data_IF_517370406500
#
_entry.id   IF_517370406500
#
_cell.length_a   1.000
_cell.length_b   1.000
_cell.length_c   1.000
_cell.angle_alpha   90.00
_cell.angle_beta   90.00
_cell.angle_gamma   90.00
#
_symmetry.space_group_name_H-M   'P 1'
#
loop_
_entity.id
_entity.type
_entity.pdbx_description
1 polymer ?
#
# COMPACT_ATOMS: atom_id res chain seq x y z
N UNK A 1 3.77 16.46 -65.41
CA UNK A 1 3.12 15.39 -64.77
C UNK A 1 2.24 14.94 -65.34
N UNK A 2 1.64 13.92 -65.29
CA UNK A 2 0.86 13.03 -65.72
C UNK A 2 -0.48 13.15 -65.02
N UNK A 3 -1.82 13.12 -65.68
CA UNK A 3 -3.05 13.63 -64.71
C UNK A 3 -3.36 12.62 -63.48
N UNK A 4 -2.85 11.44 -63.34
CA UNK A 4 -2.45 10.54 -62.45
C UNK A 4 -1.83 11.56 -61.25
N UNK A 5 -0.43 11.78 -61.74
CA UNK A 5 0.20 12.57 -60.63
C UNK A 5 -0.08 13.77 -60.10
N UNK A 6 -0.98 14.16 -60.78
CA UNK A 6 -1.51 15.91 -60.37
C UNK A 6 -2.79 15.28 -59.23
N UNK A 7 -3.19 14.01 -59.35
CA UNK A 7 -4.52 13.75 -58.48
C UNK A 7 -4.31 13.07 -57.54
N UNK A 8 -3.18 12.41 -57.38
CA UNK A 8 -2.64 11.83 -56.29
C UNK A 8 -1.60 13.31 -55.49
N UNK A 9 -1.08 14.04 -55.73
CA UNK A 9 -0.81 15.68 -55.20
C UNK A 9 -1.64 16.08 -55.01
N UNK A 10 -2.92 16.41 -55.10
CA UNK A 10 -4.37 16.87 -55.17
C UNK A 10 -4.87 16.40 -53.60
N UNK A 11 -4.74 15.27 -53.53
CA UNK A 11 -4.76 13.52 -52.25
C UNK A 11 -4.09 14.19 -51.10
N UNK A 12 -3.31 14.26 -51.84
CA UNK A 12 -1.71 14.57 -50.40
C UNK A 12 -2.09 15.66 -49.67
N UNK A 13 -2.44 16.88 -50.59
CA UNK A 13 -2.70 18.22 -50.19
C UNK A 13 -4.02 18.14 -49.26
N UNK A 14 -4.59 17.37 -50.01
CA UNK A 14 -6.21 17.62 -49.18
C UNK A 14 -5.91 16.50 -47.90
N UNK A 15 -4.88 15.70 -47.77
CA UNK A 15 -4.82 14.72 -46.32
C UNK A 15 -3.95 15.81 -45.52
N UNK A 16 -2.98 16.38 -46.08
CA UNK A 16 -2.12 16.95 -45.05
C UNK A 16 -3.04 18.13 -44.81
N UNK A 17 -4.05 18.97 -45.42
CA UNK A 17 -4.87 19.93 -45.14
C UNK A 17 -5.67 19.57 -43.50
N UNK A 18 -6.32 18.30 -43.97
CA UNK A 18 -7.22 17.69 -43.10
C UNK A 18 -6.34 17.17 -41.60
N UNK A 19 -5.24 16.68 -41.92
CA UNK A 19 -4.40 16.57 -40.56
C UNK A 19 -3.60 17.66 -40.24
N UNK A 20 -3.76 18.49 -40.52
CA UNK A 20 -2.93 19.51 -40.29
C UNK A 20 -4.03 21.11 -39.55
N UNK A 21 -5.60 20.43 -39.59
CA UNK A 21 -6.84 20.91 -39.31
C UNK A 21 -7.13 20.50 -38.20
N UNK A 22 -6.77 18.97 -37.90
CA UNK A 22 -7.00 18.55 -36.76
C UNK A 22 -6.46 18.65 -35.81
N UNK A 23 -5.15 18.51 -36.05
CA UNK A 23 -3.98 19.23 -35.12
C UNK A 23 -4.07 20.50 -34.38
N UNK A 24 -4.70 21.17 -35.23
CA UNK A 24 -4.82 22.53 -34.90
C UNK A 24 -6.12 22.95 -33.77
N UNK A 25 -7.07 22.35 -34.07
CA UNK A 25 -8.52 21.65 -33.43
C UNK A 25 -7.90 21.04 -32.32
N UNK A 26 -7.17 19.94 -32.27
CA UNK A 26 -6.99 19.30 -31.16
C UNK A 26 -5.82 20.29 -29.92
N UNK A 27 -5.30 21.27 -30.62
CA UNK A 27 -4.76 22.31 -29.86
C UNK A 27 -5.91 23.43 -29.07
N UNK A 28 -7.07 23.61 -29.36
CA UNK A 28 -7.51 24.79 -29.27
C UNK A 28 -8.18 24.76 -27.74
N UNK A 29 -8.16 25.65 -26.89
CA UNK A 29 -8.49 25.94 -26.00
C UNK A 29 -9.96 25.38 -25.61
N UNK A 30 -10.98 25.22 -26.11
CA UNK A 30 -11.91 24.39 -26.12
C UNK A 30 -12.50 23.24 -26.65
N UNK A 31 -11.61 23.10 -27.67
CA UNK A 31 -11.68 21.70 -27.73
C UNK A 31 -11.20 20.90 -26.40
N UNK A 32 -9.88 21.19 -26.17
CA UNK A 32 -9.08 20.55 -24.85
C UNK A 32 -10.25 21.02 -23.71
N UNK A 33 -10.87 21.98 -23.49
CA UNK A 33 -12.02 22.41 -22.59
C UNK A 33 -13.11 21.53 -22.26
N UNK A 34 -13.72 21.23 -23.92
CA UNK A 34 -14.60 19.99 -23.35
C UNK A 34 -14.46 18.79 -23.52
N UNK A 35 -13.19 18.10 -23.69
CA UNK A 35 -13.06 17.19 -23.45
C UNK A 35 -12.78 16.93 -22.06
N UNK A 36 -11.74 17.88 -21.37
CA UNK A 36 -11.61 18.18 -19.41
C UNK A 36 -12.89 17.90 -19.05
N UNK A 37 -13.94 18.93 -19.65
CA UNK A 37 -14.92 19.14 -18.75
C UNK A 37 -15.55 17.57 -19.01
N UNK A 38 -15.85 16.55 -19.98
CA UNK A 38 -16.48 15.36 -20.29
C UNK A 38 -15.56 14.50 -19.41
N UNK A 39 -14.52 14.24 -18.63
CA UNK A 39 -13.47 13.39 -18.24
C UNK A 39 -13.82 14.12 -16.55
N UNK A 40 -14.13 15.16 -16.48
CA UNK A 40 -14.04 15.52 -14.72
C UNK A 40 -15.60 14.99 -14.61
N UNK A 41 -16.55 15.45 -15.14
CA UNK A 41 -17.74 14.54 -15.29
C UNK A 41 -17.83 13.27 -14.85
N UNK A 42 -17.23 12.88 -15.93
CA UNK A 42 -17.15 11.16 -15.68
C UNK A 42 -16.33 10.50 -14.55
N UNK A 43 -15.63 10.97 -14.38
CA UNK A 43 -15.01 10.79 -12.71
C UNK A 43 -15.49 11.27 -11.89
N UNK A 44 -16.36 12.41 -11.50
CA UNK A 44 -16.90 12.23 -10.49
C UNK A 44 -17.95 11.85 -10.27
N UNK A 45 -19.36 11.33 -11.04
CA UNK A 45 -19.77 10.34 -11.84
C UNK A 45 -19.06 8.64 -11.36
N UNK A 46 -17.90 8.19 -11.67
CA UNK A 46 -17.83 7.03 -10.91
C UNK A 46 -16.96 6.82 -9.43
N UNK A 47 -16.61 8.16 -8.87
CA UNK A 47 -15.79 8.25 -7.71
C UNK A 47 -17.90 8.39 -7.02
N UNK A 48 -18.82 8.92 -7.35
CA UNK A 48 -19.90 8.93 -6.55
C UNK A 48 -20.35 7.60 -6.74
N UNK A 49 -20.56 7.03 -7.48
CA UNK A 49 -20.81 5.82 -8.23
C UNK A 49 -20.00 4.28 -7.24
N UNK A 50 -18.97 4.17 -6.60
CA UNK A 50 -18.76 3.59 -5.95
C UNK A 50 -19.05 2.99 -5.68
N UNK A 51 -19.67 1.94 -5.24
CA UNK A 51 -19.82 0.61 -4.08
C UNK A 51 -19.11 0.00 -4.09
N UNK A 52 -17.53 -0.43 -4.26
CA UNK A 52 -16.83 -1.56 -4.89
C UNK A 52 -16.53 -2.61 -3.36
N UNK A 53 -16.63 -1.52 -2.15
CA UNK A 53 -16.67 -2.06 -0.66
C UNK A 53 -18.14 -1.90 0.08
N UNK A 54 -19.05 -2.14 -0.55
CA UNK A 54 -20.09 -2.18 0.02
C UNK A 54 -20.48 -3.50 0.05
N UNK A 55 -20.08 -4.66 -0.61
CA UNK A 55 -20.34 -6.21 0.13
C UNK A 55 -19.86 -6.09 1.18
N UNK A 56 -20.01 -7.68 1.87
CA UNK A 56 -20.03 -8.11 3.25
C UNK A 56 -18.96 -9.00 3.28
N UNK A 57 -17.74 -8.50 2.84
CA UNK A 57 -16.68 -9.15 2.49
C UNK A 57 -15.73 -8.58 3.28
N UNK A 58 -14.26 -9.23 3.39
CA UNK A 58 -13.23 -8.90 3.91
C UNK A 58 -11.98 -8.42 2.75
N UNK A 59 -11.86 -7.25 2.24
CA UNK A 59 -11.09 -6.79 1.05
C UNK A 59 -9.55 -6.04 1.71
N UNK A 60 -8.42 -6.97 0.35
CA UNK A 60 -7.33 -6.27 0.72
C UNK A 60 -6.92 -5.61 -0.39
N UNK A 61 -6.01 -4.53 -0.17
CA UNK A 61 -5.48 -3.89 -1.29
C UNK A 61 -4.05 -3.38 -0.49
N UNK A 62 -3.24 -3.34 -1.44
CA UNK A 62 -1.56 -3.04 -1.70
C UNK A 62 -1.92 -1.97 -2.32
N UNK A 63 -1.28 -0.75 -0.98
CA UNK A 63 -1.49 0.53 -1.80
C UNK A 63 0.21 1.65 -1.25
N UNK A 64 1.37 0.56 -1.38
CA UNK A 64 2.56 0.55 -1.09
C UNK A 64 3.14 -1.11 -1.12
N UNK A 65 4.31 -1.04 -1.78
CA UNK A 65 4.99 -2.71 -1.61
C UNK A 65 6.67 -2.23 -1.79
N UNK A 66 6.78 -1.38 -1.73
CA UNK A 66 8.59 -1.04 -1.90
C UNK A 66 9.07 -0.98 -0.49
N UNK A 67 10.30 -1.59 -0.42
CA UNK A 67 10.89 -1.35 1.11
C UNK A 67 11.68 0.32 0.94
N UNK A 68 12.22 0.59 2.27
CA UNK A 68 13.07 2.09 2.19
C UNK A 68 13.93 2.49 1.20
N UNK A 69 14.22 1.86 0.01
CA UNK A 69 15.24 1.97 -1.13
C UNK A 69 14.37 2.61 -2.22
N UNK A 70 15.17 3.28 -3.09
CA UNK A 70 14.22 4.06 -4.09
C UNK A 70 13.62 3.32 -5.25
N UNK A 71 12.25 3.37 -5.08
CA UNK A 71 11.56 2.49 -6.39
C UNK A 71 10.79 3.32 -6.87
N UNK A 72 10.92 3.53 -8.60
CA UNK A 72 10.07 4.83 -9.11
C UNK A 72 8.29 4.03 -9.36
N UNK A 73 8.43 2.85 -8.87
CA UNK A 73 7.06 2.56 -9.63
C UNK A 73 6.01 2.00 -8.20
N UNK A 74 6.71 1.63 -7.54
CA UNK A 74 6.03 1.09 -6.29
C UNK A 74 6.01 2.64 -5.04
N UNK A 75 4.92 2.86 -4.14
CA UNK A 75 4.95 3.45 -2.75
C UNK A 75 5.90 2.64 -1.72
N UNK A 76 6.31 3.33 -0.88
CA UNK A 76 6.64 2.55 0.47
C UNK A 76 5.50 1.55 1.09
N UNK A 77 5.49 0.96 1.95
CA UNK A 77 5.07 0.21 3.34
C UNK A 77 3.63 0.50 3.24
N UNK A 78 2.57 0.03 2.81
CA UNK A 78 1.00 0.13 3.05
C UNK A 78 0.16 -0.79 2.34
N UNK A 79 -0.38 -1.64 3.28
CA UNK A 79 -1.68 -2.74 3.14
C UNK A 79 -2.94 -2.13 3.25
N UNK A 80 -4.06 -1.64 2.69
CA UNK A 80 -5.04 -1.23 3.20
C UNK A 80 -5.96 -2.83 3.35
N UNK A 81 -7.15 -2.60 4.42
CA UNK A 81 -8.25 -3.94 4.36
C UNK A 81 -9.46 -3.50 5.10
N UNK A 82 -10.20 -3.82 4.26
CA UNK A 82 -11.85 -3.13 4.29
C UNK A 82 -12.48 -4.06 4.62
N UNK A 83 -13.61 -3.72 5.64
CA UNK A 83 -14.43 -4.81 6.54
C UNK A 83 -15.51 -4.23 6.82
N UNK A 84 -16.86 -4.45 6.41
CA UNK A 84 -18.10 -3.94 6.53
C UNK A 84 -18.03 -2.69 6.12
N UNK A 85 -17.31 -2.15 4.47
CA UNK A 85 -17.54 -0.55 4.12
C UNK A 85 -16.57 0.26 4.50
N UNK A 86 -15.89 -0.13 5.90
CA UNK A 86 -14.96 0.85 6.56
C UNK A 86 -13.25 0.40 6.29
N UNK A 87 -12.78 1.44 6.38
CA UNK A 87 -11.04 0.89 5.66
C UNK A 87 -10.24 1.50 6.93
N UNK A 88 -9.08 0.26 7.12
CA UNK A 88 -8.09 0.41 8.28
C UNK A 88 -6.70 0.00 6.96
N UNK A 89 -5.86 0.86 7.60
CA UNK A 89 -4.85 0.93 6.82
C UNK A 89 -3.44 0.31 7.30
N UNK A 90 -2.69 -0.44 7.13
CA UNK A 90 -1.71 -1.15 8.20
C UNK A 90 -0.23 -0.61 7.16
N UNK A 91 0.28 0.59 7.65
CA UNK A 91 1.49 1.69 7.50
C UNK A 91 1.17 2.66 6.28
N UNK A 92 1.87 3.33 6.60
CA UNK A 92 1.86 4.80 5.35
C UNK A 92 2.80 5.12 5.39
N UNK A 93 3.78 4.18 4.50
CA UNK A 93 4.85 4.79 3.45
C UNK A 93 4.60 6.03 2.94
N UNK A 94 5.83 6.47 2.26
CA UNK A 94 5.69 7.84 1.46
C UNK A 94 5.07 7.02 0.20
N UNK A 95 4.41 7.85 -0.26
CA UNK A 95 3.88 7.92 -1.40
C UNK A 95 2.50 7.01 -1.70
N UNK A 96 2.29 6.32 -0.32
CA UNK A 96 1.11 5.31 -0.01
C UNK A 96 -0.42 6.59 -0.36
N UNK A 97 -0.45 7.40 0.13
CA UNK A 97 -1.78 8.31 0.05
C UNK A 97 -2.23 8.28 -1.56
N UNK A 98 -0.51 8.91 -2.22
CA UNK A 98 -1.02 8.94 -3.72
C UNK A 98 -1.72 7.79 -4.17
N UNK A 99 -1.27 6.56 -4.17
CA UNK A 99 -1.44 5.38 -4.69
C UNK A 99 -2.99 5.47 -4.32
N UNK A 100 -3.72 5.18 -3.24
CA UNK A 100 -5.05 5.45 -3.13
C UNK A 100 -5.64 6.43 -3.64
N UNK A 101 -5.36 7.69 -3.75
CA UNK A 101 -5.52 8.78 -4.26
C UNK A 101 -5.91 8.02 -5.67
N UNK A 102 -5.13 7.86 -6.21
CA UNK A 102 -4.57 7.04 -7.94
C UNK A 102 -6.02 6.04 -8.18
N UNK A 103 -6.04 5.68 -6.89
CA UNK A 103 -7.67 4.39 -7.29
C UNK A 103 -8.46 4.81 -7.06
N UNK A 104 -9.08 6.21 -6.87
CA UNK A 104 -9.90 7.19 -6.59
C UNK A 104 -10.79 6.51 -5.08
N UNK A 105 -9.61 6.04 -4.06
CA UNK A 105 -10.28 5.52 -3.11
C UNK A 105 -11.10 6.14 -1.69
N UNK A 106 -12.07 6.09 -0.90
CA UNK A 106 -13.11 7.08 -0.83
C UNK A 106 -12.35 7.62 0.82
N UNK A 107 -11.56 8.33 0.65
CA UNK A 107 -10.63 8.69 2.16
C UNK A 107 -11.26 9.21 3.00
N UNK A 108 -12.97 9.31 3.20
CA UNK A 108 -13.81 9.22 4.58
C UNK A 108 -14.25 7.93 4.80
N UNK A 109 -14.12 6.79 4.31
CA UNK A 109 -13.99 5.76 4.64
C UNK A 109 -13.11 5.26 5.43
N UNK A 110 -11.44 5.41 5.54
CA UNK A 110 -10.70 5.31 6.29
C UNK A 110 -11.13 5.79 7.82
N UNK A 111 -11.03 4.72 8.62
CA UNK A 111 -11.49 4.54 10.13
C UNK A 111 -10.02 4.25 11.02
N UNK A 112 -9.21 3.93 10.41
CA UNK A 112 -8.13 3.60 11.04
C UNK A 112 -6.59 3.80 10.66
N UNK A 113 -5.33 3.82 11.60
CA UNK A 113 -4.18 3.24 10.93
C UNK A 113 -3.52 2.44 12.06
N UNK A 114 -2.76 1.41 11.98
CA UNK A 114 -2.17 0.26 12.30
C UNK A 114 -0.33 0.16 11.60
N UNK A 115 0.02 1.03 13.05
CA UNK A 115 1.31 1.28 12.31
C UNK A 115 2.45 -0.30 13.19
N UNK A 116 2.84 -0.67 11.99
CA UNK A 116 3.75 -2.56 12.50
C UNK A 116 5.05 -1.91 13.19
N UNK A 117 5.55 -0.61 12.94
CA UNK A 117 6.77 0.04 13.77
C UNK A 117 7.18 1.50 12.96
N UNK A 118 7.95 2.37 13.48
CA UNK A 118 8.10 3.41 13.02
C UNK A 118 9.44 3.58 12.07
N UNK A 119 9.70 2.81 11.46
CA UNK A 119 10.81 3.11 9.94
C UNK A 119 10.36 4.42 9.37
N UNK A 120 10.40 5.25 8.65
CA UNK A 120 10.79 6.09 7.96
C UNK A 120 9.73 6.17 7.10
N UNK A 121 10.01 4.72 6.30
CA UNK A 121 9.19 4.13 4.81
C UNK A 121 7.86 3.30 5.56
N UNK A 122 7.65 3.28 6.77
CA UNK A 122 6.30 2.90 7.56
C UNK A 122 5.67 4.46 8.34
N UNK A 123 5.80 5.26 8.54
CA UNK A 123 5.39 6.40 8.43
C UNK A 123 5.16 7.80 7.86
N UNK A 124 6.03 7.87 6.88
CA UNK A 124 6.21 9.36 6.36
C UNK A 124 4.81 9.85 5.85
N UNK A 125 4.04 8.75 5.12
CA UNK A 125 3.26 9.83 4.77
C UNK A 125 1.92 9.63 6.07
N UNK A 126 2.05 9.49 6.87
CA UNK A 126 1.10 9.35 8.32
C UNK A 126 0.16 10.73 7.97
N UNK A 127 0.93 11.89 7.82
CA UNK A 127 0.21 13.82 7.63
C UNK A 127 -0.36 13.21 6.51
N UNK A 128 -0.41 13.29 4.93
CA UNK A 128 -1.19 12.87 4.27
C UNK A 128 -2.19 12.11 4.33
N UNK A 129 -2.16 10.63 5.23
CA UNK A 129 -3.70 10.37 5.57
C UNK A 129 -4.54 11.14 6.44
N UNK A 130 -3.57 11.46 7.21
CA UNK A 130 -4.70 12.70 8.17
C UNK A 130 -4.69 13.74 8.22
N UNK A 131 -3.99 14.41 6.58
CA UNK A 131 -4.84 15.85 5.86
C UNK A 131 -5.60 15.61 4.81
N UNK A 132 -5.33 14.20 4.32
CA UNK A 132 -6.20 14.05 2.72
C UNK A 132 -8.00 12.96 3.48
N UNK A 133 -7.60 12.71 4.49
CA UNK A 133 -9.08 11.49 4.97
C UNK A 133 -10.06 12.81 5.96
N UNK A 134 -9.19 14.19 6.98
CA UNK A 134 -9.79 14.94 7.03
C UNK A 134 -10.46 15.81 6.08
N UNK A 135 -9.84 16.56 4.98
CA UNK A 135 -10.69 17.69 3.82
C UNK A 135 -11.27 17.12 3.21
N UNK A 136 -11.68 15.10 2.77
CA UNK A 136 -12.29 14.14 2.07
C UNK A 136 -13.29 13.76 2.67
N UNK A 137 -13.87 14.39 4.18
CA UNK A 137 -14.96 13.89 4.53
C UNK A 137 -15.04 13.47 6.31
N UNK A 138 -13.92 12.96 6.49
CA UNK A 138 -13.71 12.60 7.99
C UNK A 138 -14.04 13.03 9.05
N UNK A 139 -14.88 13.39 9.74
CA UNK A 139 -15.79 13.84 10.88
C UNK A 139 -15.02 13.63 12.66
N UNK A 140 -14.34 12.98 12.28
CA UNK A 140 -13.84 12.40 13.54
C UNK A 140 -12.36 12.37 13.90
N UNK A 141 -11.51 12.78 14.56
CA UNK A 141 -10.39 12.63 15.19
C UNK A 141 -9.67 10.62 14.29
N UNK A 142 -8.65 10.92 13.37
CA UNK A 142 -7.92 9.56 12.73
C UNK A 142 -7.30 8.64 14.05
N UNK A 143 -7.46 8.01 14.47
CA UNK A 143 -7.17 6.87 15.43
C UNK A 143 -5.87 6.25 14.71
N UNK A 144 -4.82 6.08 15.34
CA UNK A 144 -3.57 5.45 14.96
C UNK A 144 -3.29 4.36 16.30
N UNK A 145 -3.00 3.21 16.07
CA UNK A 145 -2.76 2.05 16.69
C UNK A 145 -1.52 1.66 16.41
N UNK A 146 -0.49 1.32 17.75
CA UNK A 146 0.68 1.38 17.55
C UNK A 146 1.23 1.21 18.80
N UNK A 147 2.43 0.06 18.50
CA UNK A 147 3.15 0.00 20.08
C UNK A 147 3.78 1.24 20.97
N UNK A 148 4.73 1.20 22.07
CA UNK A 148 5.36 2.02 22.63
C UNK A 148 5.77 3.07 21.87
N UNK A 149 5.65 4.38 21.92
CA UNK A 149 6.03 5.34 21.21
C UNK A 149 5.15 5.84 19.89
N UNK A 150 3.83 5.28 19.66
CA UNK A 150 3.09 5.95 18.70
C UNK A 150 2.44 7.13 18.99
N UNK A 151 2.46 7.74 20.57
CA UNK A 151 1.80 8.87 20.93
C UNK A 151 2.85 9.87 20.34
N UNK A 152 4.48 9.24 20.57
CA UNK A 152 5.18 10.59 19.81
C UNK A 152 4.54 10.63 18.65
N UNK A 153 4.96 9.37 17.55
CA UNK A 153 4.99 9.64 15.75
C UNK A 153 3.39 10.64 15.90
N UNK A 154 2.43 10.58 16.82
CA UNK A 154 1.54 11.26 16.27
C UNK A 154 1.17 12.36 16.65
N UNK A 155 1.84 12.41 18.06
CA UNK A 155 2.38 14.32 18.77
C UNK A 155 2.75 15.01 17.42
N UNK A 156 4.15 14.32 17.04
CA UNK A 156 5.08 14.74 15.45
C UNK A 156 4.35 15.66 14.13
N UNK A 157 3.33 14.64 14.35
CA UNK A 157 2.74 14.89 13.45
C UNK A 157 1.20 15.85 13.32
N UNK A 158 0.91 15.65 14.14
CA UNK A 158 -0.12 16.85 14.65
C UNK A 158 0.33 18.17 14.70
N UNK A 159 1.70 18.21 14.75
CA UNK A 159 2.45 20.00 15.68
C UNK A 159 2.67 20.32 14.40
N UNK A 160 3.37 18.94 13.52
CA UNK A 160 3.53 19.49 11.76
C UNK A 160 2.62 20.27 10.84
N UNK A 161 1.30 19.87 11.26
CA UNK A 161 0.20 20.23 10.03
C UNK A 161 -0.46 21.10 11.09
N UNK A 162 -0.12 21.39 12.03
CA UNK A 162 -0.97 22.63 12.78
C UNK A 162 -1.25 23.85 12.32
N UNK A 163 -0.39 24.18 11.46
CA UNK A 163 -0.75 25.61 10.51
C UNK A 163 -1.46 25.36 9.53
N UNK A 164 -1.22 24.08 8.88
CA UNK A 164 -2.05 23.64 7.61
C UNK A 164 -3.64 23.70 8.20
N UNK A 165 -3.84 23.14 9.21
CA UNK A 165 -5.13 22.85 9.56
C UNK A 165 -6.11 24.10 9.87
N UNK A 166 -5.11 25.43 9.84
CA UNK A 166 -5.97 26.90 10.40
C UNK A 166 -5.94 27.36 8.94
N UNK A 167 -4.87 27.29 7.98
CA UNK A 167 -5.32 27.70 7.18
C UNK A 167 -5.96 26.69 6.26
N UNK A 168 -6.65 25.90 5.98
CA UNK A 168 -7.21 24.78 5.43
C UNK A 168 -9.01 25.60 6.50
N UNK A 169 -9.08 25.33 7.49
CA UNK A 169 -10.43 25.82 8.08
C UNK A 169 -11.01 27.04 7.77
N UNK A 170 -9.72 28.03 7.81
CA UNK A 170 -10.12 29.28 7.37
C UNK A 170 -10.65 30.09 6.07
N UNK A 171 -9.92 28.97 4.76
CA UNK A 171 -10.44 28.94 3.61
C UNK A 171 -11.19 28.27 3.17
N UNK A 172 -11.79 26.92 3.63
CA UNK A 172 -12.59 26.15 3.58
C UNK A 172 -13.98 26.04 4.06
N UNK A 173 -13.96 26.99 5.41
CA UNK A 173 -15.33 26.26 6.58
C UNK A 173 -15.00 25.52 7.50
N UNK A 174 -15.93 25.55 7.99
CA UNK A 174 -16.03 24.16 9.02
C UNK A 174 -17.08 22.91 8.21
N UNK A 175 -17.29 23.50 7.41
CA UNK A 175 -18.56 22.45 6.98
C UNK A 175 -17.29 21.41 5.82
N UNK A 176 -16.33 22.11 5.66
CA UNK A 176 -15.31 21.36 4.95
C UNK A 176 -13.80 20.74 5.96
N UNK A 177 -13.87 21.86 6.72
CA UNK A 177 -11.98 21.43 7.67
C UNK A 177 -12.84 21.62 8.89
N UNK A 178 -13.55 20.91 9.60
CA UNK A 178 -14.10 21.05 10.95
C UNK A 178 -12.35 20.74 12.06
N UNK A 179 -11.65 21.44 12.63
CA UNK A 179 -10.82 21.37 13.27
C UNK A 179 -10.77 20.89 14.44
N UNK A 180 -11.86 20.22 15.35
CA UNK A 180 -11.92 19.28 15.83
C UNK A 180 -11.82 17.62 15.64
N UNK A 181 -12.00 17.98 14.05
CA UNK A 181 -11.75 16.44 13.48
C UNK A 181 -10.54 15.81 12.59
N UNK A 182 -9.56 17.21 12.62
CA UNK A 182 -8.20 16.69 12.05
C UNK A 182 -7.48 16.44 12.68
N UNK A 183 -7.12 16.37 14.29
CA UNK A 183 -6.13 15.60 14.98
C UNK A 183 -6.12 13.77 14.46
N UNK A 184 -4.86 13.25 14.16
CA UNK A 184 -4.51 11.92 14.58
C UNK A 184 -4.33 11.78 16.50
N UNK A 185 -5.32 10.84 16.68
CA UNK A 185 -5.30 10.31 18.03
C UNK A 185 -4.36 8.78 18.68
N UNK A 186 -3.70 8.93 19.37
CA UNK A 186 -2.49 7.63 19.43
C UNK A 186 -3.72 6.60 20.18
N UNK A 187 -3.70 5.53 19.72
CA UNK A 187 -4.37 4.60 20.54
C UNK A 187 -3.08 3.13 20.53
N UNK A 188 -2.21 3.51 21.92
CA UNK A 188 -0.94 2.67 22.31
C UNK A 188 -1.81 1.27 22.89
N UNK A 189 -0.66 0.33 22.95
CA UNK A 189 -1.02 -1.17 23.19
C UNK A 189 0.56 -1.78 23.20
N UNK A 190 0.19 -2.39 23.93
CA UNK A 190 1.66 -3.29 24.58
C UNK A 190 1.34 -4.80 24.62
N UNK A 191 1.69 -5.26 23.24
CA UNK A 191 2.26 -7.06 22.59
C UNK A 191 3.70 -6.56 23.80
N UNK A 192 3.27 -7.47 25.00
CA UNK A 192 4.40 -7.50 25.86
C UNK A 192 5.55 -8.35 25.22
N UNK A 193 6.70 -7.79 25.17
CA UNK A 193 7.94 -8.11 24.90
C UNK A 193 8.94 -9.12 26.10
N UNK A 194 8.70 -10.60 25.14
CA UNK A 194 9.34 -11.63 26.37
C UNK A 194 9.71 -12.59 25.97
N UNK A 195 10.43 -13.51 25.79
CA UNK A 195 11.67 -14.33 24.71
C UNK A 195 10.95 -15.46 25.12
N UNK A 196 9.45 -15.78 25.59
CA UNK A 196 8.96 -16.77 25.41
C UNK A 196 7.21 -17.63 25.24
N UNK A 197 6.83 -16.63 24.55
CA UNK A 197 5.54 -16.92 24.38
C UNK A 197 4.84 -15.65 23.52
N UNK A 198 3.72 -16.76 22.35
CA UNK A 198 3.06 -16.01 21.24
C UNK A 198 2.42 -15.41 22.13
N UNK A 199 2.71 -13.76 21.86
CA UNK A 199 2.16 -12.85 22.18
C UNK A 199 1.07 -12.01 21.30
N UNK A 200 0.12 -11.70 21.31
CA UNK A 200 -1.33 -11.05 21.08
C UNK A 200 -2.14 -10.69 22.03
N UNK A 201 -2.45 -9.31 21.15
CA UNK A 201 -3.23 -8.40 21.53
C UNK A 201 -4.57 -8.12 20.93
N UNK A 202 -5.88 -8.06 21.24
CA UNK A 202 -6.72 -7.50 20.50
C UNK A 202 -6.76 -6.25 20.66
N UNK A 203 -6.75 -5.58 19.84
CA UNK A 203 -6.25 -3.88 19.84
C UNK A 203 -7.98 -2.77 19.15
N UNK A 204 -8.78 -3.77 18.17
CA UNK A 204 -9.62 -3.30 17.47
C UNK A 204 -10.74 -4.40 17.79
N UNK A 205 -12.02 -4.36 18.23
CA UNK A 205 -13.19 -5.09 18.19
C UNK A 205 -14.19 -4.38 18.14
N UNK A 206 -14.80 -3.92 16.75
CA UNK A 206 -15.69 -3.27 16.24
C UNK A 206 -16.86 -3.44 15.09
N UNK A 207 -17.80 -3.74 14.84
CA UNK A 207 -18.82 -4.31 14.55
C UNK A 207 -18.41 -5.33 13.27
N UNK A 208 -18.01 -6.62 13.92
CA UNK A 208 -17.66 -7.70 13.40
C UNK A 208 -15.94 -8.09 13.12
N UNK A 209 -15.16 -7.10 12.93
CA UNK A 209 -14.63 -6.64 12.49
C UNK A 209 -13.31 -6.97 13.84
N UNK A 210 -12.24 -8.09 14.06
CA UNK A 210 -11.55 -8.20 15.35
C UNK A 210 -10.18 -8.06 14.54
N UNK A 211 -9.59 -6.81 15.38
CA UNK A 211 -7.84 -6.59 14.63
C UNK A 211 -6.97 -7.27 16.11
N UNK A 212 -6.02 -8.08 15.16
CA UNK A 212 -5.07 -8.29 16.93
C UNK A 212 -4.08 -8.21 16.46
N UNK A 213 -2.70 -7.51 17.41
CA UNK A 213 -1.64 -7.40 17.08
C UNK A 213 -0.77 -8.72 17.61
N UNK A 214 0.53 -8.63 17.11
CA UNK A 214 1.30 -9.63 17.62
C UNK A 214 2.36 -9.27 17.54
N UNK A 215 3.44 -9.44 18.66
CA UNK A 215 5.07 -9.28 18.18
C UNK A 215 5.58 -9.91 17.04
N UNK A 216 6.83 -9.71 16.39
CA UNK A 216 7.77 -10.09 15.41
C UNK A 216 8.97 -9.57 15.34
N UNK A 217 9.89 -10.45 15.05
CA UNK A 217 10.91 -10.25 15.32
C UNK A 217 12.13 -9.04 14.31
N UNK A 218 12.10 -7.76 14.73
CA UNK A 218 13.09 -6.51 13.57
C UNK A 218 14.04 -6.12 14.43
N UNK A 219 14.98 -6.45 15.31
CA UNK A 219 15.72 -6.56 16.03
C UNK A 219 16.95 -5.71 15.18
N UNK A 220 17.19 -4.72 15.73
CA UNK A 220 16.57 -3.75 17.45
C UNK A 220 15.59 -2.69 16.95
N UNK A 221 14.97 -2.40 16.16
CA UNK A 221 13.74 -1.94 16.20
C UNK A 221 12.91 -2.93 17.15
N UNK A 222 12.21 -1.89 17.84
CA UNK A 222 11.12 -1.78 18.64
C UNK A 222 10.32 -1.16 19.45
N UNK A 223 9.20 -1.28 19.00
CA UNK A 223 7.71 -1.78 18.90
C UNK A 223 8.32 -2.04 17.55
N UNK A 224 8.64 -3.54 17.25
CA UNK A 224 7.49 -4.04 16.08
C UNK A 224 6.78 -5.50 16.00
N UNK A 225 5.21 -5.29 15.07
CA UNK A 225 4.11 -5.79 15.24
C UNK A 225 3.63 -6.22 13.63
N UNK A 226 3.15 -7.45 13.62
CA UNK A 226 1.94 -7.69 12.72
C UNK A 226 0.76 -7.81 13.53
N UNK A 227 -0.33 -7.58 12.30
CA UNK A 227 -1.57 -7.40 12.47
C UNK A 227 -2.22 -8.96 11.89
N UNK A 228 -3.21 -9.21 12.45
CA UNK A 228 -4.74 -10.08 12.27
C UNK A 228 -6.03 -9.38 11.85
N UNK A 229 -6.62 -9.64 11.18
CA UNK A 229 -7.94 -8.70 11.02
C UNK A 229 -8.39 -10.08 10.53
N UNK A 230 -9.72 -10.10 11.71
CA UNK A 230 -10.89 -11.33 11.54
C UNK A 230 -12.40 -10.71 10.89
N UNK A 231 -12.67 -11.06 10.39
CA UNK A 231 -13.64 -10.42 9.92
C UNK A 231 -14.98 -11.74 9.25
N UNK A 232 -16.17 -11.92 9.78
CA UNK A 232 -17.18 -13.14 9.16
C UNK A 232 -16.34 -14.27 8.32
N UNK A 233 -15.27 -14.93 9.38
CA UNK A 233 -14.80 -16.32 8.83
C UNK A 233 -13.86 -16.10 7.79
N UNK A 234 -14.01 -15.00 7.34
CA UNK A 234 -12.17 -14.50 6.23
C UNK A 234 -11.26 -14.26 7.53
N UNK A 235 -10.26 -13.69 7.40
CA UNK A 235 -9.15 -13.68 7.65
C UNK A 235 -7.61 -13.38 7.13
N UNK A 236 -6.91 -12.16 7.63
CA UNK A 236 -6.02 -11.23 6.92
C UNK A 236 -4.70 -11.36 7.53
N UNK A 237 -3.54 -11.52 7.36
CA UNK A 237 -2.86 -11.27 8.32
C UNK A 237 -1.75 -10.50 7.51
N UNK A 238 -1.29 -9.50 8.18
CA UNK A 238 0.32 -8.50 7.65
C UNK A 238 1.23 -8.59 8.30
N UNK A 239 2.31 -8.77 8.17
CA UNK A 239 3.59 -9.31 8.83
C UNK A 239 3.88 -8.08 9.57
N UNK A 240 4.19 -6.98 8.70
CA UNK A 240 5.05 -5.77 8.77
C UNK A 240 6.66 -6.52 8.65
N UNK A 241 7.48 -5.41 9.04
CA UNK A 241 9.11 -6.39 9.02
C UNK A 241 9.48 -7.77 9.74
N UNK A 242 10.23 -8.78 9.54
CA UNK A 242 10.52 -9.28 10.22
C UNK A 242 10.98 -10.50 9.83
N UNK A 243 12.12 -11.18 10.59
CA UNK A 243 13.11 -12.14 10.48
C UNK A 243 11.49 -13.84 10.49
N UNK A 244 11.78 -14.76 9.82
CA UNK A 244 11.14 -15.72 9.63
C UNK A 244 11.11 -16.41 11.47
N UNK A 245 9.83 -15.85 12.11
CA UNK A 245 9.11 -16.13 13.56
C UNK A 245 8.12 -16.52 13.47
N UNK A 246 8.06 -17.43 14.85
CA UNK A 246 6.98 -18.37 15.15
C UNK A 246 5.88 -17.78 16.01
N UNK A 247 5.94 -16.14 15.65
CA UNK A 247 4.47 -15.45 16.12
C UNK A 247 3.79 -15.32 14.78
N UNK A 248 4.59 -15.08 14.03
CA UNK A 248 3.97 -15.03 12.45
C UNK A 248 3.14 -15.84 12.61
N UNK A 249 3.98 -17.51 12.27
CA UNK A 249 3.65 -18.59 12.07
C UNK A 249 2.10 -18.92 12.85
N UNK A 250 2.17 -18.72 14.40
CA UNK A 250 0.79 -19.01 15.20
C UNK A 250 -0.29 -18.19 14.69
N UNK A 251 0.12 -16.80 14.06
CA UNK A 251 -1.26 -15.68 14.36
C UNK A 251 -1.67 -15.78 12.80
N UNK A 252 -0.47 -16.46 11.78
CA UNK A 252 -1.20 -16.52 10.60
C UNK A 252 -1.90 -18.14 10.47
N UNK A 253 -1.73 -18.90 11.20
CA UNK A 253 -2.40 -19.78 11.68
C UNK A 253 -4.20 -20.18 10.47
N UNK A 254 -4.27 -20.64 10.08
CA UNK A 254 -5.50 -21.21 8.73
C UNK A 254 -5.90 -19.45 8.26
N UNK A 255 -5.03 -18.86 8.24
CA UNK A 255 -5.65 -17.18 7.68
C UNK A 255 -5.99 -17.74 5.92
N UNK A 256 -6.96 -16.75 5.55
CA UNK A 256 -6.96 -17.12 4.50
C UNK A 256 -5.95 -16.29 3.35
N UNK A 257 -5.13 -15.26 3.80
CA UNK A 257 -4.09 -14.20 2.76
C UNK A 257 -2.75 -13.99 3.95
N UNK A 258 -1.81 -13.88 3.84
CA UNK A 258 -0.53 -13.39 4.57
C UNK A 258 0.08 -12.53 3.51
N UNK A 259 0.04 -11.53 4.12
CA UNK A 259 0.94 -10.21 3.48
C UNK A 259 2.13 -10.16 4.24
N UNK A 260 3.41 -10.98 3.46
CA UNK A 260 4.68 -10.62 3.91
C UNK A 260 5.63 -9.99 3.45
N UNK A 261 6.24 -9.52 4.00
CA UNK A 261 7.86 -8.61 3.67
C UNK A 261 9.10 -10.25 3.12
N UNK A 262 9.74 -9.53 2.13
CA UNK A 262 10.48 -10.09 1.56
C UNK A 262 11.62 -9.47 0.93
N UNK A 263 12.66 -10.16 1.86
CA UNK A 263 14.18 -10.14 1.02
C UNK A 263 14.78 -10.75 0.75
N UNK A 264 15.63 -10.41 -0.67
CA UNK A 264 16.32 -11.61 -1.35
C UNK A 264 17.86 -11.24 -0.67
N UNK A 265 18.54 -12.40 -0.18
CA UNK A 265 19.28 -12.73 0.38
C UNK A 265 20.59 -12.16 -0.84
N UNK A 266 20.35 -13.13 -1.65
CA UNK A 266 21.23 -12.94 -3.29
C UNK A 266 21.49 -11.79 -3.62
N UNK A 267 20.40 -11.20 -4.03
CA UNK A 267 20.20 -10.22 -4.71
C UNK A 267 20.94 -8.48 -3.62
N UNK A 268 20.76 -8.35 -2.28
CA UNK A 268 21.21 -7.86 -1.31
C UNK A 268 22.55 -7.88 -1.38
N UNK A 269 23.68 -9.44 -1.10
CA UNK A 269 24.83 -9.61 -1.18
C UNK A 269 25.27 -9.45 -2.32
N UNK A 270 24.90 -9.38 -4.10
CA UNK A 270 25.82 -8.81 -5.05
C UNK A 270 25.21 -7.14 -4.68
N UNK A 271 24.68 -6.19 -4.60
CA UNK A 271 24.74 -5.15 -4.49
C UNK A 271 25.83 -4.60 -3.04
N UNK A 272 26.11 -5.51 -1.74
CA UNK A 272 26.71 -5.60 -1.12
C UNK A 272 28.13 -5.23 -1.39
N UNK A 273 29.03 -5.80 -2.33
CA UNK A 273 29.89 -6.72 -2.97
C UNK A 273 30.35 -5.39 -4.00
N UNK A 274 28.94 -5.07 -4.77
CA UNK A 274 29.45 -4.10 -5.78
C UNK A 274 29.89 -2.86 -5.47
N UNK A 275 29.34 -2.28 -4.11
CA UNK A 275 29.26 -1.47 -3.51
C UNK A 275 30.66 -1.40 -2.96
N UNK A 276 31.18 -2.39 -2.29
CA UNK A 276 32.08 -2.52 -1.65
C UNK A 276 33.36 -2.39 -2.79
N UNK A 277 33.23 -2.99 -4.21
CA UNK A 277 34.43 -2.85 -5.10
C UNK A 277 34.47 -1.33 -5.32
N UNK A 278 33.28 -0.71 -5.89
CA UNK A 278 32.87 0.72 -5.73
C UNK A 278 33.60 1.78 -4.70
N UNK A 279 34.25 0.58 -3.41
CA UNK A 279 34.75 2.51 -2.44
C UNK A 279 33.70 2.32 -1.53
N UNK A 280 32.61 2.23 -1.71
CA UNK A 280 30.87 2.96 -1.39
C UNK A 280 30.68 2.03 0.04
N UNK A 281 31.38 2.62 1.39
CA UNK A 281 32.19 1.92 2.50
C UNK A 281 30.40 1.90 3.17
N UNK A 282 29.53 2.79 3.41
CA UNK A 282 28.63 3.15 3.73
C UNK A 282 27.60 2.38 2.92
N UNK A 283 27.11 2.21 2.05
CA UNK A 283 26.46 1.85 1.25
C UNK A 283 26.18 0.06 1.55
N UNK A 284 27.62 -0.53 1.11
CA UNK A 284 28.42 -1.54 1.77
C UNK A 284 27.77 -1.92 3.10
N UNK A 285 28.02 -1.14 4.31
CA UNK A 285 27.97 -1.76 5.51
C UNK A 285 26.28 -1.92 5.63
N UNK A 286 25.23 -0.96 5.18
CA UNK A 286 23.90 -0.60 5.22
C UNK A 286 23.62 -2.08 4.87
N UNK A 287 23.91 -2.40 3.03
CA UNK A 287 23.25 -3.98 2.88
C UNK A 287 24.34 -5.13 3.92
N UNK A 288 24.73 -5.08 4.28
CA UNK A 288 25.47 -6.05 5.31
C UNK A 288 24.16 -6.00 6.26
N UNK A 289 23.92 -4.86 6.89
CA UNK A 289 23.62 -4.88 8.38
C UNK A 289 21.97 -5.29 8.30
N UNK A 290 21.51 -5.18 6.86
CA UNK A 290 20.26 -5.47 6.68
C UNK A 290 19.66 -6.86 6.74
N UNK A 291 20.77 -7.90 7.05
CA UNK A 291 20.29 -8.93 6.51
C UNK A 291 19.63 -9.95 7.49
N UNK A 292 20.25 -9.49 8.77
CA UNK A 292 19.68 -10.16 10.14
C UNK A 292 18.33 -10.35 10.23
N UNK A 293 17.15 -9.22 10.47
CA UNK A 293 16.49 -8.46 10.26
C UNK A 293 15.43 -8.81 9.63
N UNK A 294 15.37 -9.34 8.31
CA UNK A 294 13.95 -9.53 7.36
C UNK A 294 14.07 -11.17 6.58
N UNK A 295 13.19 -11.42 6.20
CA UNK A 295 12.48 -12.54 5.86
C UNK A 295 13.06 -12.97 4.35
N UNK A 296 13.21 -14.05 3.81
CA UNK A 296 13.47 -14.34 2.67
C UNK A 296 12.38 -14.80 1.87
N UNK A 297 12.39 -14.89 0.60
CA UNK A 297 11.21 -14.92 -0.15
C UNK A 297 10.65 -16.44 -0.01
N UNK A 298 11.70 -17.54 0.70
CA UNK A 298 11.97 -18.72 1.16
C UNK A 298 11.42 -18.54 2.53
N UNK A 299 12.15 -18.01 3.45
CA UNK A 299 10.90 -17.75 4.79
C UNK A 299 9.79 -17.98 4.66
N UNK A 300 9.40 -16.69 4.19
CA UNK A 300 7.64 -16.39 4.15
C UNK A 300 7.17 -17.27 3.79
N UNK A 301 7.51 -18.32 2.59
CA UNK A 301 7.02 -19.55 1.78
C UNK A 301 6.69 -20.56 3.12
N UNK A 302 8.03 -20.99 3.81
CA UNK A 302 7.86 -21.54 4.74
C UNK A 302 7.20 -21.30 6.08
N UNK A 303 6.71 -20.27 6.31
CA UNK A 303 5.92 -19.76 7.37
C UNK A 303 4.52 -19.36 6.88
N UNK A 304 4.70 -19.80 5.63
CA UNK A 304 2.89 -19.82 5.09
C UNK A 304 2.79 -21.28 5.11
N UNK A 305 3.56 -22.11 4.99
CA UNK A 305 3.28 -23.72 4.69
C UNK A 305 2.87 -23.85 6.26
N UNK A 306 3.73 -23.52 7.13
CA UNK A 306 3.59 -24.26 8.72
C UNK A 306 2.18 -23.31 9.08
N UNK A 307 1.81 -22.09 8.63
CA UNK A 307 0.80 -21.64 9.21
C UNK A 307 -0.53 -22.40 8.81
N UNK A 308 -0.29 -22.78 7.71
CA UNK A 308 -1.83 -23.76 6.39
C UNK A 308 -2.29 -22.41 5.99
N UNK A 309 -1.81 -21.43 5.57
CA UNK A 309 -2.49 -20.12 4.91
C UNK A 309 -2.60 -20.63 3.08
N UNK A 310 -3.97 -20.08 2.87
CA UNK A 310 -4.24 -20.46 1.47
C UNK A 310 -3.50 -19.68 0.45
N UNK A 311 -3.45 -18.60 0.60
CA UNK A 311 -2.73 -17.43 -0.19
C UNK A 311 -1.43 -16.45 0.45
N UNK A 312 -0.38 -16.38 -0.18
CA UNK A 312 0.72 -15.99 0.01
C UNK A 312 0.53 -14.80 -0.71
N UNK A 313 1.23 -13.02 0.05
CA UNK A 313 1.00 -12.62 -1.17
C UNK A 313 2.42 -11.41 -0.70
N UNK A 314 3.18 -11.53 -1.44
CA UNK A 314 4.96 -10.82 -1.22
C UNK A 314 4.81 -9.35 -1.27
N UNK A 315 5.45 -8.44 -0.79
CA UNK A 315 5.41 -6.75 -0.28
C UNK A 315 6.58 -6.78 0.09
N UNK A 316 6.66 -5.15 0.23
CA UNK A 316 7.83 -4.76 0.81
C UNK A 316 9.91 -5.37 0.57
N UNK A 317 9.61 -5.34 -0.67
CA UNK A 317 10.41 -6.25 -1.84
C UNK A 317 12.19 -5.37 -1.61
N UNK A 318 13.13 -6.24 -0.63
CA UNK A 318 14.45 -5.59 -0.42
C UNK A 318 15.42 -6.64 -1.03
N UNK A 319 15.97 -6.27 -2.25
CA UNK A 319 16.00 -4.72 -3.23
C UNK A 319 14.78 -4.48 -3.88
N UNK A 320 14.37 -3.33 -4.21
CA UNK A 320 13.80 -3.06 -5.32
C UNK A 320 13.62 -3.93 -6.32
N UNK A 321 12.27 -4.29 -6.52
CA UNK A 321 12.10 -5.48 -8.01
C UNK A 321 11.69 -3.88 -9.11
N UNK A 322 12.79 -3.60 -9.82
CA UNK A 322 12.89 -2.54 -10.73
C UNK A 322 12.62 -3.28 -12.17
N UNK A 323 12.12 -4.43 -12.01
CA UNK A 323 11.89 -5.29 -13.66
C UNK A 323 11.52 -6.85 -13.31
N UNK A 324 10.38 -7.36 -14.09
CA UNK A 324 10.14 -8.37 -14.17
C UNK A 324 11.26 -9.74 -14.36
N UNK A 325 12.28 -9.27 -14.61
CA UNK A 325 13.70 -9.77 -15.41
C UNK A 325 14.07 -10.55 -13.94
N UNK A 326 13.81 -9.69 -12.87
CA UNK A 326 14.62 -10.29 -11.65
C UNK A 326 13.79 -11.03 -10.95
N UNK A 327 12.52 -11.14 -11.34
CA UNK A 327 11.40 -12.24 -10.52
C UNK A 327 12.38 -13.80 -10.04
N UNK A 328 13.42 -14.18 -11.19
CA UNK A 328 13.39 -15.53 -10.54
C UNK A 328 14.80 -15.29 -10.04
N UNK A 329 15.47 -14.63 -9.93
CA UNK A 329 16.72 -14.28 -8.82
C UNK A 329 16.00 -13.74 -7.39
N UNK A 330 15.16 -13.14 -7.59
CA UNK A 330 14.44 -12.86 -6.15
C UNK A 330 13.45 -13.87 -5.30
N UNK A 331 12.86 -14.57 -6.17
CA UNK A 331 12.16 -15.90 -5.43
C UNK A 331 12.78 -17.06 -5.78
N UNK A 332 13.83 -17.29 -6.18
CA UNK A 332 14.75 -18.10 -6.06
C UNK A 332 14.56 -19.51 -5.10
N UNK A 333 14.31 -20.59 -5.59
CA UNK A 333 13.62 -21.86 -4.53
C UNK A 333 12.18 -21.39 -3.68
N UNK A 334 11.50 -20.77 -3.97
CA UNK A 334 10.24 -20.80 -3.52
C UNK A 334 9.33 -21.42 -3.98
N UNK A 335 9.52 -22.12 -5.49
CA UNK A 335 8.47 -22.68 -6.05
C UNK A 335 8.96 -24.35 -5.63
N UNK A 336 9.99 -24.67 -4.94
CA UNK A 336 10.66 -26.29 -4.06
C UNK A 336 9.24 -25.98 -2.88
N UNK A 337 9.21 -24.84 -1.96
CA UNK A 337 9.01 -25.24 -0.54
C UNK A 337 7.50 -24.87 -1.12
N UNK A 338 6.73 -24.08 -1.79
CA UNK A 338 5.49 -23.81 -2.39
C UNK A 338 4.82 -23.32 -3.52
N UNK A 339 4.05 -24.17 -3.64
CA UNK A 339 3.69 -24.63 -5.52
C UNK A 339 3.19 -23.07 -5.48
N UNK A 340 3.37 -22.65 -7.20
CA UNK A 340 2.95 -20.98 -7.52
C UNK A 340 1.58 -20.73 -7.63
N UNK A 341 0.66 -21.57 -7.52
CA UNK A 341 -0.52 -21.37 -7.03
C UNK A 341 -1.06 -20.82 -5.71
N UNK A 342 0.23 -21.26 -4.81
CA UNK A 342 -0.20 -20.55 -3.79
C UNK A 342 0.39 -19.26 -3.08
N UNK A 343 1.24 -18.47 -4.20
CA UNK A 343 1.79 -17.15 -3.81
C UNK A 343 1.51 -16.31 -5.05
N UNK A 344 1.61 -14.96 -4.83
CA UNK A 344 1.29 -13.78 -5.54
C UNK A 344 2.82 -12.73 -5.46
N UNK A 345 3.23 -12.49 -6.51
CA UNK A 345 4.30 -10.78 -6.25
C UNK A 345 2.83 -9.90 -5.93
N UNK A 346 3.33 -9.17 -4.91
CA UNK A 346 2.52 -7.62 -4.83
C UNK A 346 2.94 -6.56 -5.52
N UNK A 347 2.12 -6.00 -5.66
CA UNK A 347 1.92 -4.46 -6.73
C UNK A 347 0.91 -3.87 -6.49
N UNK A 348 1.05 -2.42 -6.93
CA UNK A 348 0.66 -1.31 -5.96
C UNK A 348 -0.66 -1.40 -6.82
N UNK A 349 -2.22 -1.26 -6.45
CA UNK A 349 -3.25 -1.66 -6.45
C UNK A 349 -3.36 -2.99 -6.41
N UNK A 350 -2.74 -3.71 -6.18
CA UNK A 350 -3.37 -5.28 -5.91
C UNK A 350 -4.19 -5.60 -5.16
N UNK A 351 -5.41 -6.15 -5.66
CA UNK A 351 -6.80 -6.56 -5.11
C UNK A 351 -7.28 -7.86 -4.91
N UNK A 352 -7.27 -8.25 -3.07
CA UNK A 352 -7.70 -9.37 -2.99
C UNK A 352 -9.20 -9.51 -2.15
N UNK A 353 -9.98 -10.35 -2.80
CA UNK A 353 -11.94 -10.25 -2.29
C UNK A 353 -11.89 -11.45 -1.80
N UNK A 354 -11.85 -11.36 -0.50
CA UNK A 354 -12.84 -12.73 0.38
C UNK A 354 -14.05 -12.78 0.40
N UNK A 355 -14.67 -13.00 0.02
CA UNK A 355 -16.41 -12.87 0.13
C UNK A 355 -16.74 -13.13 1.66
N UNK A 356 -17.74 -13.31 2.43
CA UNK A 356 -18.63 -13.59 3.67
C UNK A 356 -19.15 -15.30 2.98
N UNK A 357 -18.75 -15.68 4.35
CA UNK A 357 -19.82 -17.45 4.22
C UNK A 357 -18.95 -17.91 2.99
N UNK A 358 -17.82 -17.41 2.10
CA UNK A 358 -16.96 -18.47 0.73
C UNK A 358 -16.05 -18.56 1.39
N UNK A 359 -14.96 -19.51 0.62
CA UNK A 359 -13.62 -19.92 0.27
C UNK A 359 -12.76 -19.34 -0.36
N UNK A 360 -13.94 -18.35 -1.13
CA UNK A 360 -13.04 -18.44 -2.86
C UNK A 360 -12.00 -17.20 -2.28
N UNK A 361 -11.09 -16.84 -2.93
CA UNK A 361 -9.96 -15.90 -2.97
C UNK A 361 -10.08 -15.42 -3.85
N UNK A 362 -10.70 -14.19 -4.32
CA UNK A 362 -10.46 -13.36 -5.84
C UNK A 362 -9.52 -12.15 -5.82
N UNK A 363 -8.83 -12.66 -6.66
CA UNK A 363 -7.46 -11.25 -7.06
C UNK A 363 -7.99 -10.76 -8.07
N UNK A 364 -7.56 -9.72 -8.19
CA UNK A 364 -8.22 -8.44 -9.04
C UNK A 364 -7.10 -7.28 -9.22
N UNK A 365 -7.36 -6.08 -9.96
CA UNK A 365 -6.38 -5.04 -9.41
C UNK A 365 -7.62 -3.69 -9.26
N UNK A 366 -6.89 -2.71 -8.76
CA UNK A 366 -8.00 -1.71 -8.49
C UNK A 366 -7.85 -0.83 -9.66
N UNK A 367 -8.56 -0.28 -10.82
CA UNK A 367 -8.95 0.49 -11.71
C UNK A 367 -7.92 1.87 -10.91
N UNK A 368 -7.12 2.26 -11.72
CA UNK A 368 -6.13 3.58 -11.61
C UNK A 368 -7.26 4.64 -12.63
N UNK A 369 -7.56 5.31 -11.56
CA UNK A 369 -8.53 6.21 -12.12
C UNK A 369 -8.14 8.18 -12.38
N UNK A 370 -7.04 7.95 -13.51
CA UNK A 370 -6.52 8.88 -14.21
C UNK A 370 -6.59 9.10 -15.48
N UNK A 371 -6.98 10.86 -15.46
CA UNK A 371 -6.30 10.95 -16.89
C UNK A 371 -5.51 10.58 -17.50
N UNK A 372 -5.69 9.10 -18.65
CA UNK A 372 -4.96 8.36 -19.39
C UNK A 372 -5.69 9.02 -20.56
#
# INVERSE_FOLDING_TARGET
MTRQSRILLAVLIVLVAIGGGVALALRSPAVIGYYFERQARARFAEFSSRSDFGDDGLHVILCGTASPLPDANRAKACTMVVAGGRAYVVDTGPESWKQLALMLFPADRIAGVFLTHFHSDHIGDLGEFRLQTWVGGRRQPLPVYGGPGVDKVVDGFNLAYSLDDRYRAAHHGPEVAPLDAAPLVAKPFSVGMSDTRDRAEVVLDDNGLKVTAFEVYHEPVRPAVGYRFDYKGRSVVVSGDTTKWRNVVANAKGADVLVHEAQSQHMRQILSDAARAAGNKTVAKIFADIESYHSSPVDAAEVANEAGVKLLVFTHFTPPLVSSLLNPLFFDKVADVRPQSGWVIGFDGLRIDLPANSDAIIQGKMPLGLLR
#
